data_IF_681125822934
#
_entry.id   IF_681125822934
#
_cell.length_a   1.000
_cell.length_b   1.000
_cell.length_c   1.000
_cell.angle_alpha   90.00
_cell.angle_beta   90.00
_cell.angle_gamma   90.00
#
_symmetry.space_group_name_H-M   'P 1'
#
loop_
_entity.id
_entity.type
_entity.pdbx_description
1 polymer ?
#
# COMPACT_ATOMS: atom_id res chain seq x y z
N UNK A 1 -2.40 -20.52 -9.56
CA UNK A 1 -1.83 -19.66 -9.97
C UNK A 1 -2.61 -19.23 -11.44
N UNK A 2 -4.04 -19.69 -11.78
CA UNK A 2 -4.73 -19.09 -13.00
C UNK A 2 -5.75 -18.16 -12.30
N UNK A 3 -6.05 -18.04 -11.28
CA UNK A 3 -6.89 -17.01 -10.80
C UNK A 3 -6.04 -15.83 -10.30
N UNK A 4 -4.42 -16.18 -9.63
CA UNK A 4 -3.77 -14.72 -9.48
C UNK A 4 -3.54 -14.34 -10.88
N UNK A 5 -3.12 -15.06 -12.25
CA UNK A 5 -3.02 -14.29 -13.08
C UNK A 5 -4.08 -13.44 -13.82
N UNK A 6 -5.34 -14.08 -13.91
CA UNK A 6 -6.72 -13.37 -13.89
C UNK A 6 -7.03 -11.86 -13.05
N UNK A 7 -6.29 -12.39 -11.82
CA UNK A 7 -6.99 -10.60 -11.08
C UNK A 7 -5.60 -9.42 -11.45
N UNK A 8 -4.37 -10.60 -11.64
CA UNK A 8 -3.57 -9.25 -11.73
C UNK A 8 -3.89 -8.30 -13.51
N UNK A 9 -4.10 -9.57 -14.06
CA UNK A 9 -5.03 -8.58 -15.65
C UNK A 9 -5.81 -7.80 -15.42
N UNK A 10 -7.33 -8.40 -14.73
CA UNK A 10 -8.44 -7.30 -14.07
C UNK A 10 -8.12 -6.28 -13.65
N UNK A 11 -6.84 -6.46 -13.14
CA UNK A 11 -6.37 -5.15 -12.13
C UNK A 11 -5.55 -3.83 -13.07
N UNK A 12 -5.35 -4.39 -14.29
CA UNK A 12 -4.52 -3.46 -15.22
C UNK A 12 -5.66 -3.11 -15.82
N UNK A 13 -6.91 -3.95 -16.34
CA UNK A 13 -7.83 -3.71 -16.52
C UNK A 13 -8.81 -2.39 -16.40
N UNK A 14 -8.88 -2.43 -14.90
CA UNK A 14 -9.25 -1.35 -14.04
C UNK A 14 -8.49 0.06 -13.79
N UNK A 15 -7.38 -0.29 -14.59
CA UNK A 15 -6.29 1.01 -14.35
C UNK A 15 -5.44 1.11 -13.68
N UNK A 16 -5.24 0.54 -12.78
CA UNK A 16 -4.24 0.14 -11.86
C UNK A 16 -2.59 0.04 -12.50
N UNK A 17 -1.69 0.70 -12.25
CA UNK A 17 -0.13 0.84 -12.39
C UNK A 17 0.29 -1.10 -12.05
N UNK A 18 0.03 -1.07 -10.98
CA UNK A 18 0.31 -2.99 -10.77
C UNK A 18 -0.34 -3.10 -9.82
N UNK A 19 -0.20 -4.62 -9.66
CA UNK A 19 -1.11 -5.77 -9.04
C UNK A 19 0.05 -6.59 -8.36
N UNK A 20 0.03 -6.89 -7.02
CA UNK A 20 0.81 -8.08 -6.31
C UNK A 20 0.12 -8.70 -5.52
N UNK A 21 0.48 -10.23 -5.11
CA UNK A 21 -0.32 -10.65 -4.17
C UNK A 21 0.63 -10.92 -3.30
N UNK A 22 -0.38 -11.45 -1.92
CA UNK A 22 1.25 -11.83 -0.52
C UNK A 22 -0.19 -12.76 -0.13
N UNK A 23 0.64 -13.63 0.72
CA UNK A 23 -0.14 -14.50 1.55
C UNK A 23 -0.35 -13.30 2.82
N UNK A 24 -1.59 -14.12 3.72
CA UNK A 24 -2.88 -12.97 4.70
C UNK A 24 -1.87 -14.03 5.79
N UNK A 25 -0.62 -13.60 6.27
CA UNK A 25 -0.03 -14.56 7.13
C UNK A 25 0.01 -13.09 8.61
N UNK A 26 0.07 -12.99 9.69
CA UNK A 26 0.59 -12.36 10.26
C UNK A 26 1.95 -11.58 10.25
N UNK A 27 2.11 -10.79 10.68
CA UNK A 27 3.06 -9.78 10.21
C UNK A 27 4.56 -9.90 11.27
N UNK A 28 5.64 -10.93 11.49
CA UNK A 28 6.00 -11.00 12.20
C UNK A 28 7.40 -10.15 12.75
N UNK A 29 7.80 -9.82 11.44
CA UNK A 29 8.54 -8.92 11.61
C UNK A 29 8.23 -7.56 12.15
N UNK A 30 7.20 -6.97 11.27
CA UNK A 30 6.72 -5.65 11.96
C UNK A 30 6.13 -6.10 13.62
N UNK A 31 5.94 -6.58 13.95
CA UNK A 31 5.55 -6.57 15.41
C UNK A 31 6.41 -5.88 16.38
N UNK A 32 7.62 -5.62 16.43
CA UNK A 32 8.31 -5.74 17.37
C UNK A 32 8.75 -4.70 16.86
N UNK A 33 8.64 -4.15 15.69
CA UNK A 33 8.80 -2.62 15.12
C UNK A 33 7.96 -1.41 15.55
N UNK A 34 6.45 -1.32 15.04
CA UNK A 34 5.44 -1.01 15.67
C UNK A 34 5.59 -1.00 16.95
N UNK A 35 5.42 -2.05 17.70
CA UNK A 35 6.20 -1.95 19.90
C UNK A 35 6.95 -0.83 20.14
N UNK A 36 7.91 -1.43 19.16
CA UNK A 36 9.16 0.00 19.99
C UNK A 36 8.87 1.56 19.02
N UNK A 37 8.31 1.54 18.11
CA UNK A 37 7.76 2.53 17.67
C UNK A 37 6.58 3.28 18.50
N UNK A 38 5.51 2.85 18.52
CA UNK A 38 4.79 3.50 19.45
C UNK A 38 5.49 3.57 21.19
N UNK A 39 6.46 2.79 21.74
CA UNK A 39 6.79 2.74 22.97
C UNK A 39 7.71 4.09 23.19
N UNK A 40 8.34 4.67 22.35
CA UNK A 40 9.18 6.03 22.05
C UNK A 40 8.25 6.75 21.86
N UNK A 41 6.75 6.77 21.59
CA UNK A 41 6.05 7.87 21.44
C UNK A 41 6.35 8.51 19.89
N UNK A 42 6.53 8.02 18.83
CA UNK A 42 7.15 8.58 17.76
C UNK A 42 6.19 8.44 16.84
N UNK A 43 5.33 7.96 17.25
CA UNK A 43 3.24 8.66 16.82
C UNK A 43 3.03 9.90 16.61
N UNK A 44 3.89 10.43 17.95
CA UNK A 44 3.51 11.84 18.73
C UNK A 44 1.96 11.93 18.86
N UNK A 45 1.43 12.83 18.11
CA UNK A 45 0.12 13.41 18.04
C UNK A 45 -1.34 12.19 17.57
N UNK A 46 -0.87 11.21 16.78
CA UNK A 46 -1.37 10.59 15.90
C UNK A 46 -1.79 8.96 16.81
N UNK A 47 -2.55 9.43 18.17
CA UNK A 47 -2.94 8.32 18.97
C UNK A 47 -3.66 7.35 18.69
N UNK A 48 -4.12 7.49 17.60
CA UNK A 48 -4.92 6.33 16.36
C UNK A 48 -4.12 5.31 16.33
N UNK A 49 -2.94 5.67 15.99
CA UNK A 49 -1.95 4.47 15.86
C UNK A 49 -1.43 3.35 16.85
N UNK A 50 -1.67 3.86 17.39
CA UNK A 50 -1.93 2.77 19.13
C UNK A 50 -2.66 2.04 18.70
N UNK A 51 -4.24 1.96 18.44
CA UNK A 51 -5.21 1.65 18.48
C UNK A 51 -4.92 0.09 17.26
N UNK A 52 -5.73 -0.57 17.69
CA UNK A 52 -6.39 -2.32 17.06
C UNK A 52 -4.83 -2.78 16.67
N UNK A 53 -3.82 -2.30 17.56
CA UNK A 53 -2.24 -2.93 17.28
C UNK A 53 -2.42 -5.00 16.79
N UNK A 54 -3.57 -5.55 17.18
CA UNK A 54 -3.28 -6.63 16.77
C UNK A 54 -3.72 -6.29 15.12
N UNK A 55 -5.00 -6.01 15.07
CA UNK A 55 -5.32 -6.03 13.39
C UNK A 55 -4.59 -5.18 12.17
N UNK A 56 -3.52 -4.22 12.64
CA UNK A 56 -2.25 -3.84 12.15
C UNK A 56 -1.70 -5.26 11.77
N UNK A 57 -1.57 -5.65 12.74
CA UNK A 57 -0.59 -7.29 12.16
C UNK A 57 -1.12 -8.42 11.76
N UNK A 58 -2.34 -8.50 11.77
CA UNK A 58 -3.06 -9.42 11.26
C UNK A 58 -4.23 -9.17 10.28
N UNK A 59 -4.29 -9.66 9.16
CA UNK A 59 -5.32 -9.85 8.51
C UNK A 59 -6.46 -10.26 8.51
N UNK A 60 -6.07 -11.64 8.90
CA UNK A 60 -7.14 -12.28 9.41
C UNK A 60 -8.25 -11.88 10.52
N UNK A 61 -8.28 -10.99 11.37
CA UNK A 61 -8.34 -10.02 12.65
C UNK A 61 -9.64 -9.06 11.86
N UNK A 62 -9.33 -8.21 10.46
CA UNK A 62 -9.79 -7.56 10.02
C UNK A 62 -11.06 -8.04 9.06
N UNK A 63 -10.68 -9.29 8.24
CA UNK A 63 -11.47 -10.00 7.05
C UNK A 63 -11.31 -11.05 7.87
N UNK A 64 -12.40 -11.76 8.30
CA UNK A 64 -12.16 -13.34 8.42
C UNK A 64 -11.89 -14.27 7.62
N UNK A 65 -11.29 -15.55 7.78
CA UNK A 65 -10.70 -16.50 7.08
C UNK A 65 -9.67 -15.69 6.20
N UNK A 66 -9.62 -14.64 6.09
CA UNK A 66 -8.16 -14.15 4.89
C UNK A 66 -7.00 -14.99 4.88
N UNK A 67 -6.82 -15.36 3.68
CA UNK A 67 -5.79 -15.86 3.46
C UNK A 67 -5.04 -15.13 1.99
N UNK A 68 -5.62 -14.02 1.35
CA UNK A 68 -4.34 -13.37 0.51
C UNK A 68 -4.75 -12.33 0.39
N UNK A 69 -3.78 -11.16 0.35
CA UNK A 69 -3.84 -9.67 0.70
C UNK A 69 -3.42 -9.25 -1.10
N UNK A 70 -4.77 -8.60 -1.86
CA UNK A 70 -3.63 -8.10 -3.37
C UNK A 70 -4.00 -6.66 -2.56
N UNK A 71 -2.35 -6.58 -3.44
CA UNK A 71 -2.06 -4.93 -3.08
C UNK A 71 -1.78 -4.10 -4.57
N UNK A 72 -2.51 -3.26 -4.98
CA UNK A 72 -2.63 -2.61 -6.48
C UNK A 72 -1.70 -1.09 -5.91
N UNK A 73 -1.28 -0.34 -7.16
CA UNK A 73 -0.56 0.52 -7.02
C UNK A 73 -0.96 1.80 -8.26
N UNK A 74 -1.78 2.52 -7.90
CA UNK A 74 -2.14 3.99 -8.88
C UNK A 74 -1.33 4.99 -8.83
N UNK A 75 -0.82 5.22 -9.98
CA UNK A 75 -0.01 6.42 -10.30
C UNK A 75 -0.76 8.27 -10.23
N UNK A 76 -0.06 8.89 -9.49
CA UNK A 76 -0.86 10.31 -9.10
C UNK A 76 0.30 11.18 -9.59
N UNK A 77 1.38 11.37 -10.18
CA UNK A 77 1.97 11.70 -10.45
C UNK A 77 1.90 12.47 -11.80
N UNK A 78 1.42 13.90 -12.14
CA UNK A 78 0.40 14.23 -13.35
C UNK A 78 1.71 14.78 -14.32
N UNK A 79 1.06 14.20 -15.37
CA UNK A 79 1.66 14.56 -16.52
C UNK A 79 2.19 16.15 -16.83
N UNK A 80 1.15 16.93 -16.62
CA UNK A 80 1.31 18.40 -16.85
C UNK A 80 1.66 18.75 -15.73
N UNK A 81 3.00 19.68 -15.74
CA UNK A 81 3.03 20.54 -14.46
C UNK A 81 2.66 21.51 -14.13
N UNK A 82 1.72 22.66 -13.08
CA UNK A 82 1.24 23.52 -12.94
C UNK A 82 2.87 24.36 -13.15
N UNK A 83 2.50 25.64 -13.34
CA UNK A 83 3.41 26.41 -12.97
C UNK A 83 3.54 27.15 -11.77
N UNK A 84 4.99 26.64 -11.42
CA UNK A 84 5.11 27.14 -10.00
C UNK A 84 5.88 27.86 -10.05
N UNK A 85 5.66 29.51 -9.92
CA UNK A 85 6.14 30.44 -9.39
C UNK A 85 6.95 30.24 -8.00
N UNK A 86 8.39 31.07 -7.68
CA UNK A 86 9.07 30.89 -6.53
C UNK A 86 7.81 31.31 -5.18
N UNK A 87 6.95 31.96 -5.89
CA UNK A 87 5.80 32.66 -4.57
C UNK A 87 4.05 32.13 -4.60
N UNK A 88 4.39 30.80 -5.28
CA UNK A 88 3.06 30.36 -5.33
C UNK A 88 3.08 29.21 -4.12
N UNK A 89 1.80 28.75 -3.93
CA UNK A 89 1.54 27.94 -2.93
C UNK A 89 1.46 26.43 -3.58
N UNK A 90 2.96 26.08 -2.86
CA UNK A 90 3.19 24.57 -3.59
C UNK A 90 2.52 23.72 -2.32
N UNK A 91 1.35 23.20 -3.48
CA UNK A 91 0.13 21.95 -3.14
C UNK A 91 1.29 20.37 -3.25
N UNK A 92 1.10 19.94 -2.48
CA UNK A 92 1.31 18.15 -2.56
C UNK A 92 0.84 17.71 -3.82
N UNK A 93 1.35 16.59 -4.71
CA UNK A 93 1.05 16.55 -6.15
C UNK A 93 -0.46 15.57 -5.46
N UNK A 94 -0.34 14.37 -4.44
CA UNK A 94 -1.32 13.45 -4.51
C UNK A 94 -2.54 14.49 -4.07
N UNK A 95 -2.60 15.34 -3.94
CA UNK A 95 -4.06 16.13 -3.73
C UNK A 95 -4.09 16.96 -4.97
N UNK A 96 -3.92 16.69 -5.42
CA UNK A 96 -4.08 17.38 -6.94
C UNK A 96 -5.74 16.45 -7.56
N UNK A 97 -7.01 17.04 -7.82
CA UNK A 97 -7.76 16.66 -8.87
C UNK A 97 -8.82 15.93 -7.11
N UNK A 98 -10.16 15.06 -7.78
CA UNK A 98 -10.64 14.15 -7.02
C UNK A 98 -10.00 13.05 -6.24
N UNK A 99 -10.65 13.75 -4.74
CA UNK A 99 -9.85 12.78 -3.72
C UNK A 99 -9.82 11.12 -4.07
N UNK A 100 -8.59 11.00 -3.79
CA UNK A 100 -7.92 9.34 -3.95
C UNK A 100 -8.77 8.38 -3.21
N UNK A 101 -9.61 8.50 -1.74
CA UNK A 101 -10.06 7.54 -0.99
C UNK A 101 -11.32 7.34 -2.13
N UNK A 102 -12.02 8.39 -2.78
CA UNK A 102 -13.22 8.12 -3.25
C UNK A 102 -12.83 7.26 -5.41
N UNK A 103 -11.86 7.67 -5.84
CA UNK A 103 -11.16 7.43 -6.88
C UNK A 103 -10.45 5.30 -6.95
N UNK A 104 -9.85 5.51 -5.39
CA UNK A 104 -9.75 3.72 -5.17
C UNK A 104 -10.86 3.11 -4.88
N UNK A 105 -11.45 3.45 -4.26
CA UNK A 105 -12.44 2.51 -3.61
C UNK A 105 -13.60 2.22 -4.92
N UNK A 106 -14.05 2.98 -5.49
CA UNK A 106 -14.28 2.73 -6.65
C UNK A 106 -13.76 1.94 -7.65
N UNK A 107 -12.74 2.15 -7.89
CA UNK A 107 -11.38 0.94 -9.14
C UNK A 107 -11.47 -0.17 -8.24
N UNK A 108 -11.22 -0.26 -6.88
CA UNK A 108 -10.90 -1.72 -6.04
C UNK A 108 -12.45 -2.18 -5.77
N UNK A 109 -13.66 -1.62 -5.84
CA UNK A 109 -15.27 -2.49 -5.95
C UNK A 109 -15.26 -3.11 -7.02
N UNK A 110 -14.70 -2.30 -7.74
CA UNK A 110 -14.93 -2.89 -9.72
C UNK A 110 -14.01 -4.27 -9.82
N UNK A 111 -13.00 -4.13 -9.11
CA UNK A 111 -11.82 -5.62 -8.96
C UNK A 111 -12.44 -6.38 -8.65
N UNK A 112 -13.16 -6.00 -7.42
CA UNK A 112 -13.75 -7.26 -6.55
C UNK A 112 -14.88 -8.22 -7.03
N UNK A 113 -15.93 -6.61 -7.60
CA UNK A 113 -17.17 -7.51 -8.41
C UNK A 113 -16.06 -8.25 -9.59
N UNK A 114 -15.25 -7.96 -10.22
CA UNK A 114 -15.00 -9.04 -11.50
C UNK A 114 -14.70 -9.83 -10.69
N UNK A 115 -14.00 -10.18 -10.04
CA UNK A 115 -13.03 -11.00 -8.97
C UNK A 115 -14.41 -12.12 -8.59
N UNK A 116 -15.41 -11.60 -7.83
CA UNK A 116 -16.51 -12.68 -7.31
C UNK A 116 -17.23 -13.07 -8.89
N UNK A 117 -17.41 -12.63 -9.91
CA UNK A 117 -18.22 -13.05 -11.29
C UNK A 117 -17.31 -14.15 -11.87
N UNK A 118 -15.89 -14.20 -11.41
CA UNK A 118 -15.46 -15.11 -12.05
C UNK A 118 -15.24 -16.26 -11.39
N UNK A 119 -15.24 -16.45 -9.93
CA UNK A 119 -14.91 -17.14 -8.93
C UNK A 119 -15.95 -17.45 -8.26
N UNK A 120 -17.04 -16.76 -7.95
CA UNK A 120 -18.30 -17.08 -7.27
C UNK A 120 -18.10 -16.16 -6.36
N UNK A 121 -18.76 -16.78 -4.93
CA UNK A 121 -18.58 -16.40 -3.66
C UNK A 121 -17.02 -15.90 -2.91
N UNK A 122 -16.76 -14.63 -2.59
CA UNK A 122 -15.51 -13.95 -1.75
C UNK A 122 -15.99 -13.24 -0.59
N UNK A 123 -15.28 -13.72 0.55
CA UNK A 123 -15.45 -12.69 1.52
C UNK A 123 -14.51 -12.08 1.36
N UNK A 124 -14.53 -10.13 0.74
CA UNK A 124 -13.28 -9.88 0.39
C UNK A 124 -13.68 -8.19 0.95
N UNK A 125 -12.96 -7.59 1.26
CA UNK A 125 -12.93 -6.20 1.43
C UNK A 125 -11.64 -5.08 1.10
N UNK A 126 -12.04 -4.28 0.78
CA UNK A 126 -11.40 -3.17 -0.13
C UNK A 126 -11.17 -2.25 1.07
N UNK A 127 -9.92 -1.83 0.88
CA UNK A 127 -8.69 -1.13 2.00
C UNK A 127 -8.14 0.23 1.08
N UNK A 128 -8.43 1.56 1.59
CA UNK A 128 -7.50 2.89 1.25
C UNK A 128 -7.32 3.60 2.20
N UNK A 129 -6.06 3.80 3.18
CA UNK A 129 -5.36 4.36 4.13
C UNK A 129 -6.00 4.54 5.24
N UNK A 130 -7.55 4.04 5.38
CA UNK A 130 -8.36 4.67 6.25
C UNK A 130 -8.50 3.38 7.16
N UNK A 131 -8.00 2.35 6.98
CA UNK A 131 -8.16 1.02 7.95
C UNK A 131 -6.84 0.98 8.79
N UNK A 132 -7.12 -0.28 10.31
CA UNK A 132 -6.03 -0.87 10.87
C UNK A 132 -5.33 -1.80 9.49
N UNK A 133 -4.77 -1.12 8.78
CA UNK A 133 -3.74 -1.92 7.59
C UNK A 133 -2.33 -1.40 7.57
N UNK A 134 -1.42 -2.25 7.33
CA UNK A 134 -0.34 -1.52 6.84
C UNK A 134 0.00 -1.58 5.90
N UNK A 135 -0.87 -0.67 4.17
CA UNK A 135 -0.73 -0.63 3.15
C UNK A 135 0.56 -0.88 2.70
N UNK A 136 2.07 -0.07 3.25
CA UNK A 136 3.51 -0.08 2.61
C UNK A 136 4.15 -1.53 2.78
N UNK A 137 3.67 -2.11 4.21
CA UNK A 137 4.35 -3.47 4.12
C UNK A 137 3.82 -4.54 3.37
N UNK A 138 2.09 -4.90 3.27
CA UNK A 138 1.42 -5.36 2.16
C UNK A 138 1.51 -4.98 0.86
N UNK A 139 2.42 -4.12 -0.06
CA UNK A 139 2.26 -3.81 -0.92
C UNK A 139 4.10 -4.45 -1.08
N UNK A 140 4.80 -4.31 -0.32
CA UNK A 140 6.35 -4.56 -0.07
C UNK A 140 6.01 -6.25 -0.28
N UNK A 141 5.26 -6.90 0.90
CA UNK A 141 5.10 -8.84 0.62
C UNK A 141 4.69 -8.67 -0.73
N UNK A 142 3.81 -7.77 -1.13
CA UNK A 142 3.37 -8.22 -2.58
C UNK A 142 3.85 -8.21 -3.64
N UNK A 143 5.82 -7.79 -3.47
CA UNK A 143 6.64 -8.07 -4.81
C UNK A 143 6.03 -6.49 -5.22
N UNK A 144 5.60 -5.57 -4.59
CA UNK A 144 4.97 -3.47 -5.26
C UNK A 144 6.00 -3.21 -5.22
N UNK A 145 7.56 -3.65 -4.59
CA UNK A 145 8.74 -2.66 -3.94
C UNK A 145 9.02 -3.06 -2.90
N UNK A 146 9.79 -2.02 -2.65
CA UNK A 146 10.44 -2.23 -1.19
C UNK A 146 10.22 -1.08 -0.49
N UNK A 147 10.36 -1.22 1.02
CA UNK A 147 10.09 0.23 1.74
C UNK A 147 11.41 0.84 2.25
N UNK A 148 11.98 2.02 1.58
CA UNK A 148 12.78 2.53 1.31
C UNK A 148 13.24 3.36 3.01
N UNK A 149 14.83 3.74 3.09
CA UNK A 149 15.02 4.43 4.00
C UNK A 149 14.12 5.75 4.88
N UNK A 150 13.29 6.58 3.89
CA UNK A 150 12.44 7.63 4.10
C UNK A 150 11.11 6.83 4.24
N UNK A 151 10.89 5.20 4.78
CA UNK A 151 9.69 4.42 5.22
C UNK A 151 8.74 4.35 4.02
N UNK A 152 8.94 5.34 2.71
CA UNK A 152 8.16 4.92 1.75
C UNK A 152 7.82 4.22 1.04
N UNK A 153 6.92 3.05 0.51
CA UNK A 153 7.03 2.10 -0.39
C UNK A 153 8.18 2.72 -1.63
N UNK A 154 8.96 2.36 -2.68
CA UNK A 154 9.69 2.55 -3.62
C UNK A 154 9.43 1.41 -4.89
N UNK A 155 9.01 1.85 -5.96
CA UNK A 155 8.71 1.04 -6.83
C UNK A 155 9.84 1.11 -8.30
N UNK A 156 10.15 0.54 -8.57
CA UNK A 156 11.56 0.48 -9.66
C UNK A 156 11.22 1.19 -10.78
N UNK A 157 10.29 0.98 -11.48
CA UNK A 157 9.87 1.67 -12.06
C UNK A 157 8.91 2.73 -12.56
N UNK A 158 8.28 2.79 -11.40
CA UNK A 158 7.50 4.52 -11.05
C UNK A 158 7.98 5.28 -9.92
N UNK A 159 8.85 5.09 -8.98
CA UNK A 159 9.69 6.40 -7.99
C UNK A 159 8.76 5.54 -6.53
N UNK A 160 7.88 6.68 -6.41
CA UNK A 160 7.17 6.33 -4.92
C UNK A 160 5.69 7.45 -5.24
N UNK A 161 5.67 8.11 -6.48
CA UNK A 161 4.55 8.55 -6.70
C UNK A 161 3.25 7.55 -7.05
N UNK A 162 2.62 7.52 -6.42
CA UNK A 162 1.62 6.50 -5.90
C UNK A 162 0.86 6.06 -4.77
N UNK A 163 -0.67 5.81 -5.18
CA UNK A 163 -1.14 5.45 -4.21
C UNK A 163 -1.07 3.81 -4.27
N UNK A 164 -1.41 3.03 -2.61
CA UNK A 164 -1.45 2.18 -2.17
C UNK A 164 -3.24 1.39 -1.60
N UNK A 165 -3.61 0.82 -2.66
CA UNK A 165 -4.98 0.16 -2.02
C UNK A 165 -4.88 -1.31 -1.99
N UNK A 166 -5.88 -1.91 -0.98
CA UNK A 166 -5.78 -3.17 -1.30
C UNK A 166 -7.16 -4.52 -0.94
N UNK A 167 -7.36 -5.58 -1.30
CA UNK A 167 -8.14 -6.12 -1.22
C UNK A 167 -7.69 -7.79 -0.46
N UNK A 168 -8.25 -7.49 0.91
CA UNK A 168 -7.86 -8.79 1.36
C UNK A 168 -8.89 -9.84 1.88
N UNK A 169 -9.41 -10.41 1.12
CA UNK A 169 -9.92 -11.82 0.68
C UNK A 169 -9.56 -13.31 1.53
N UNK A 170 -10.50 -14.21 1.64
CA UNK A 170 -10.90 -15.51 1.74
C UNK A 170 -10.17 -16.33 0.54
N UNK A 171 -9.77 -15.95 -0.53
CA UNK A 171 -8.86 -16.59 -1.93
C UNK A 171 -7.70 -17.23 -1.50
N UNK A 172 -7.27 -18.54 -1.59
CA UNK A 172 -6.22 -19.11 -1.21
C UNK A 172 -5.67 -19.07 -2.93
N UNK A 173 -4.46 -17.65 -2.81
CA UNK A 173 -4.02 -17.18 -4.33
C UNK A 173 -2.42 -17.46 -3.93
N UNK A 174 -2.36 -18.04 -5.34
CA UNK A 174 -0.37 -18.38 -5.45
C UNK A 174 -0.03 -16.65 -4.97
N UNK A 175 1.03 -16.61 -3.90
CA UNK A 175 1.69 -15.46 -3.74
C UNK A 175 2.72 -14.65 -4.86
N UNK A 176 3.13 -13.72 -5.17
CA UNK A 176 4.47 -13.36 -5.55
C UNK A 176 5.64 -12.96 -4.33
N UNK A 177 6.71 -12.80 -5.56
CA UNK A 177 7.97 -12.94 -4.93
C UNK A 177 7.93 -11.74 -4.11
N UNK A 178 8.71 -11.26 -2.82
CA UNK A 178 9.04 -9.75 -2.70
C UNK A 178 10.43 -9.12 -3.23
N UNK A 179 10.35 -7.83 -3.73
CA UNK A 179 11.47 -6.90 -4.27
C UNK A 179 12.97 -7.02 -3.50
N UNK A 180 13.49 -7.02 -4.41
CA UNK A 180 15.15 -6.73 -3.36
C UNK A 180 14.72 -5.23 -2.80
N UNK A 181 15.83 -4.83 -1.72
CA UNK A 181 16.35 -3.51 -1.87
C UNK A 181 16.92 -3.36 -2.29
N UNK A 182 16.84 -2.10 -3.25
CA UNK A 182 17.80 -1.20 -3.72
C UNK A 182 18.41 -0.25 -3.39
N UNK A 183 17.57 0.69 -2.24
CA UNK A 183 18.92 1.50 -1.73
C UNK A 183 19.83 1.58 -1.40
N UNK A 184 20.49 0.41 -1.07
CA UNK A 184 22.19 0.06 -0.83
C UNK A 184 22.57 1.05 -0.15
N UNK A 185 23.68 1.51 -0.27
CA UNK A 185 24.63 2.73 0.33
C UNK A 185 24.11 4.32 0.05
N UNK A 186 22.75 4.32 -0.43
CA UNK A 186 21.90 5.23 -0.93
C UNK A 186 21.85 5.99 0.38
N UNK A 187 22.10 7.81 0.54
CA UNK A 187 21.32 8.22 1.58
C UNK A 187 20.93 10.03 1.23
N UNK A 188 20.61 10.05 -0.09
CA UNK A 188 20.11 11.30 -0.54
C UNK A 188 18.86 11.71 0.29
N UNK A 189 17.84 10.87 0.47
CA UNK A 189 16.75 11.34 1.71
C UNK A 189 17.08 11.52 2.96
N UNK A 190 17.85 10.67 3.52
CA UNK A 190 18.24 11.33 4.72
C UNK A 190 18.44 12.59 4.75
N UNK A 191 19.58 12.43 4.14
CA UNK A 191 20.51 14.21 3.62
C UNK A 191 20.02 15.28 3.59
N UNK A 192 18.64 15.47 2.64
CA UNK A 192 17.87 16.48 2.41
C UNK A 192 16.39 16.60 3.47
N UNK A 193 16.35 15.43 4.37
CA UNK A 193 15.45 15.62 5.26
C UNK A 193 15.62 16.95 6.45
N UNK A 194 14.66 17.90 6.03
CA UNK A 194 14.93 19.24 6.54
C UNK A 194 14.57 19.12 8.69
N UNK A 195 14.03 18.06 8.81
CA UNK A 195 14.22 17.75 10.55
C UNK A 195 14.79 16.40 10.79
N UNK A 196 15.86 15.94 10.08
CA UNK A 196 16.36 14.79 10.37
C UNK A 196 15.47 13.44 11.47
N UNK A 197 14.16 13.38 10.74
CA UNK A 197 13.21 12.44 11.29
C UNK A 197 13.40 10.95 10.59
N UNK A 198 14.16 10.83 9.70
CA UNK A 198 14.70 9.34 9.39
C UNK A 198 16.20 8.81 9.95
N UNK A 199 16.44 8.71 10.86
CA UNK A 199 17.32 7.81 11.80
C UNK A 199 17.34 6.78 11.92
#
# INVERSE_FOLDING_TARGET
QERSRFIKAKALENWFDFCGISKAEFLESEAPRLEKWLSLNHHGAMAYMANHFDKRLDPTKVVEGAKSVISVLLNYYPEERLPEGDEDLKLSKYAYGTDYHYVLKEKLGALLTAIQEEVGEVNGRIFVDSAPVMDKVWAAKSGLGWVGKHSNLLNREMGSFFFIGEIICDLDLAPDSVTCDYCGTCTKCLDVCPTQAFN
#
